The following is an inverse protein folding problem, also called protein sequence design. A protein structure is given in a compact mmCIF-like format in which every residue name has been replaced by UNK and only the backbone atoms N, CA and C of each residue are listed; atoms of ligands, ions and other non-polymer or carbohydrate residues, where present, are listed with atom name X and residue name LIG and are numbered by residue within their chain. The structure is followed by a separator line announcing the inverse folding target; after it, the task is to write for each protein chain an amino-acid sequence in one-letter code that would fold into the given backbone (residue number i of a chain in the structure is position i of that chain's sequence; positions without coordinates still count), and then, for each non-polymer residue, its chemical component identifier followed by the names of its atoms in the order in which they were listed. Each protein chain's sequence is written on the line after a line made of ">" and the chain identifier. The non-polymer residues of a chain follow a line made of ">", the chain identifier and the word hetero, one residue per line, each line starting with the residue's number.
data_IF_374645775578
#
_entry.id   IF_374645775578
#
_cell.length_a   1.000
_cell.length_b   1.000
_cell.length_c   1.000
_cell.angle_alpha   90.00
_cell.angle_beta   90.00
_cell.angle_gamma   90.00
#
_symmetry.space_group_name_H-M   'P 1'
#
loop_
_entity.id
_entity.type
_entity.pdbx_description
1 polymer ?
#
# COMPACT_ATOMS: atom_id res chain seq x y z
N UNK A 1 11.74 2.07 -20.48
CA UNK A 1 11.62 0.66 -20.10
C UNK A 1 11.02 0.16 -19.14
N UNK A 2 9.42 0.43 -19.64
CA UNK A 2 8.02 0.00 -18.37
C UNK A 2 7.95 -1.91 -18.29
N UNK A 3 8.25 -2.32 -17.04
CA UNK A 3 7.87 -3.85 -16.65
C UNK A 3 6.69 -3.54 -16.55
N UNK A 4 5.71 -4.54 -17.22
CA UNK A 4 4.64 -4.52 -17.14
C UNK A 4 4.30 -5.87 -16.00
N UNK A 5 3.73 -5.23 -15.63
CA UNK A 5 3.35 -5.75 -13.91
C UNK A 5 2.07 -6.78 -14.19
N UNK A 6 2.50 -8.17 -15.34
CA UNK A 6 1.25 -8.80 -15.64
C UNK A 6 0.68 -9.68 -14.39
N UNK A 7 -0.63 -9.79 -14.11
CA UNK A 7 -1.10 -10.80 -13.41
C UNK A 7 -0.77 -12.71 -13.13
N UNK A 8 0.50 -12.15 -12.86
CA UNK A 8 1.02 -13.96 -13.10
C UNK A 8 0.45 -14.36 -11.46
N UNK A 9 -0.01 -15.55 -11.31
CA UNK A 9 0.05 -16.19 -9.80
C UNK A 9 1.23 -16.35 -9.27
N UNK A 10 1.23 -15.70 -8.06
CA UNK A 10 1.86 -15.73 -6.53
C UNK A 10 3.08 -16.91 -6.87
N UNK A 11 4.52 -16.89 -7.59
CA UNK A 11 5.41 -17.64 -7.50
C UNK A 11 6.03 -17.81 -6.22
N UNK A 12 5.99 -18.98 -6.19
CA UNK A 12 6.24 -19.87 -4.77
C UNK A 12 7.55 -19.67 -4.34
N UNK A 13 8.51 -18.95 -5.00
CA UNK A 13 10.06 -19.09 -4.63
C UNK A 13 10.01 -17.44 -4.81
N UNK A 14 9.69 -17.06 -4.00
CA UNK A 14 10.14 -15.46 -4.08
C UNK A 14 11.58 -15.29 -3.22
N UNK A 15 12.52 -14.53 -3.91
CA UNK A 15 13.34 -14.33 -3.29
C UNK A 15 13.22 -13.55 -1.92
N UNK A 16 13.43 -14.40 -0.65
CA UNK A 16 13.55 -13.51 0.51
C UNK A 16 14.55 -12.74 0.75
N UNK A 17 14.39 -11.61 1.23
CA UNK A 17 15.41 -10.15 2.10
C UNK A 17 15.23 -10.81 3.42
N UNK A 18 16.37 -10.98 4.21
CA UNK A 18 16.53 -11.01 6.10
C UNK A 18 16.24 -9.43 6.66
N UNK A 19 15.68 -9.16 7.26
CA UNK A 19 15.06 -7.13 7.13
C UNK A 19 16.04 -7.64 9.45
N UNK A 20 16.57 -6.74 9.57
CA UNK A 20 17.13 -6.54 10.81
C UNK A 20 15.84 -5.23 11.72
N UNK A 21 15.91 -5.13 12.45
CA UNK A 21 15.19 -4.22 13.21
C UNK A 21 14.93 -3.85 14.30
N UNK A 22 15.29 -2.72 15.33
CA UNK A 22 15.60 -2.77 16.73
C UNK A 22 14.19 -1.77 16.40
N UNK A 23 13.28 -2.59 18.14
CA UNK A 23 12.02 -2.00 17.73
C UNK A 23 12.32 -2.06 19.79
N UNK A 24 11.36 -0.99 20.05
CA UNK A 24 11.25 -1.13 21.77
C UNK A 24 10.46 -2.03 22.32
N UNK A 25 10.80 -2.31 23.63
CA UNK A 25 10.00 -3.69 24.34
C UNK A 25 8.70 -3.32 24.02
N UNK A 26 8.17 -2.06 24.90
CA UNK A 26 6.92 -1.75 24.81
C UNK A 26 6.17 -2.16 23.40
N UNK A 27 6.70 -2.12 22.29
CA UNK A 27 6.17 -2.23 21.29
C UNK A 27 5.74 -3.97 20.93
N UNK A 28 7.11 -4.59 21.44
CA UNK A 28 7.54 -5.78 21.22
C UNK A 28 6.12 -7.04 22.18
N UNK A 29 5.97 -5.95 23.59
CA UNK A 29 4.93 -6.66 24.44
C UNK A 29 3.30 -6.66 24.20
N UNK A 30 3.41 -5.20 23.22
CA UNK A 30 1.65 -4.66 22.32
C UNK A 30 1.85 -5.82 21.46
N UNK A 31 3.03 -6.43 20.48
CA UNK A 31 2.74 -7.08 19.21
C UNK A 31 2.55 -8.65 19.79
N UNK A 32 2.93 -8.90 20.73
CA UNK A 32 2.93 -10.45 21.42
C UNK A 32 1.57 -10.71 22.15
N UNK A 33 0.86 -9.07 22.21
CA UNK A 33 -0.78 -9.13 22.65
C UNK A 33 -1.38 -9.22 22.08
N UNK A 34 -1.65 -8.28 20.17
CA UNK A 34 -1.87 -7.94 19.88
C UNK A 34 -2.27 -9.34 18.35
N UNK A 35 -1.17 -10.11 18.27
CA UNK A 35 -0.71 -11.33 17.37
C UNK A 35 -1.83 -12.62 17.79
N UNK A 36 -2.39 -12.66 18.61
CA UNK A 36 -3.35 -13.97 19.07
C UNK A 36 -5.01 -13.68 18.26
N UNK A 37 -5.39 -12.26 19.07
CA UNK A 37 -6.38 -11.34 18.21
C UNK A 37 -6.58 -11.42 17.04
N UNK A 38 -5.46 -10.86 16.62
CA UNK A 38 -5.79 -11.17 14.76
C UNK A 38 -5.23 -12.30 14.14
N UNK A 39 -5.67 -13.26 14.86
CA UNK A 39 -5.40 -14.83 14.70
C UNK A 39 -3.60 -14.99 13.74
N UNK A 40 -2.98 -14.45 14.51
CA UNK A 40 -1.27 -15.03 13.78
C UNK A 40 -0.89 -15.66 15.06
N UNK A 41 -0.02 -16.78 14.53
CA UNK A 41 0.30 -17.56 15.51
C UNK A 41 1.43 -16.69 16.21
N UNK A 42 2.43 -16.07 15.70
CA UNK A 42 3.50 -15.23 16.43
C UNK A 42 3.24 -13.63 16.12
N UNK A 43 4.50 -13.13 17.07
CA UNK A 43 4.58 -11.89 16.06
C UNK A 43 5.33 -11.32 15.04
N UNK A 44 6.36 -12.29 14.65
CA UNK A 44 6.84 -12.59 13.14
C UNK A 44 5.95 -11.99 11.99
N UNK A 45 4.76 -13.00 12.70
CA UNK A 45 3.67 -12.81 11.29
C UNK A 45 3.31 -11.61 11.04
N UNK A 46 2.73 -11.46 12.35
CA UNK A 46 1.89 -9.94 12.75
C UNK A 46 2.71 -8.61 11.95
N UNK A 47 4.09 -8.72 11.93
CA UNK A 47 4.95 -7.67 11.70
C UNK A 47 4.76 -7.70 9.74
N UNK A 48 4.80 -9.06 9.15
CA UNK A 48 4.81 -9.46 8.00
C UNK A 48 3.14 -8.85 7.72
N UNK A 49 2.49 -8.66 8.33
CA UNK A 49 0.63 -8.75 7.78
C UNK A 49 1.27 -7.22 7.51
N UNK A 50 1.33 -6.55 9.08
CA UNK A 50 1.69 -4.89 8.80
C UNK A 50 2.04 -4.56 7.64
N UNK A 51 3.32 -5.02 7.57
CA UNK A 51 4.31 -4.37 6.63
C UNK A 51 3.86 -4.49 4.76
N UNK A 52 3.66 -5.80 4.89
CA UNK A 52 2.86 -6.04 3.23
C UNK A 52 0.98 -5.43 3.55
N UNK A 53 0.35 -5.16 4.38
CA UNK A 53 -0.76 -4.48 4.35
C UNK A 53 -0.58 -2.82 3.97
N UNK A 54 0.30 -2.07 4.96
CA UNK A 54 0.94 -0.74 5.19
C UNK A 54 1.62 -0.76 3.41
N UNK A 55 2.74 -1.29 2.71
CA UNK A 55 2.76 -1.47 1.65
C UNK A 55 2.06 -1.15 0.14
N UNK A 56 1.03 -2.47 1.03
CA UNK A 56 0.20 -2.35 -0.46
C UNK A 56 -0.74 -1.27 -0.55
N UNK A 57 -1.16 -0.40 0.59
CA UNK A 57 -1.96 0.34 0.90
C UNK A 57 -1.17 2.12 0.13
N UNK A 58 -0.06 1.81 0.60
CA UNK A 58 1.27 2.70 0.44
C UNK A 58 1.32 2.51 -1.37
N UNK A 59 1.60 1.34 -1.90
CA UNK A 59 1.66 1.17 -3.63
C UNK A 59 0.63 1.26 -4.14
N UNK A 60 -1.00 1.07 -3.75
CA UNK A 60 -1.85 1.67 -4.14
C UNK A 60 -2.06 2.90 -4.39
N UNK A 61 -1.90 3.87 -3.23
CA UNK A 61 -1.83 5.18 -3.20
C UNK A 61 -0.64 6.14 -4.41
N UNK A 62 0.98 5.18 -4.09
CA UNK A 62 2.04 5.90 -4.74
C UNK A 62 2.40 5.20 -6.21
N UNK A 63 1.50 4.26 -6.90
CA UNK A 63 2.16 2.90 -7.71
C UNK A 63 1.18 3.90 -8.91
N UNK A 64 0.84 4.55 -9.26
CA UNK A 64 0.21 5.55 -10.06
C UNK A 64 0.69 6.45 -10.02
N UNK A 65 2.27 6.64 -11.03
CA UNK A 65 2.99 7.83 -11.41
C UNK A 65 2.25 8.97 -10.82
N UNK A 66 2.54 9.39 -9.69
CA UNK A 66 2.31 10.84 -8.76
C UNK A 66 1.12 11.23 -8.97
N UNK A 67 0.10 11.27 -8.99
CA UNK A 67 -1.55 11.55 -9.24
C UNK A 67 -1.62 12.43 -8.36
N UNK A 68 -0.33 12.66 -7.29
CA UNK A 68 -0.23 14.21 -6.74
C UNK A 68 0.10 15.13 -7.33
N UNK A 69 1.81 14.52 -8.04
CA UNK A 69 2.30 15.67 -8.93
C UNK A 69 1.07 15.65 -10.74
N UNK A 70 0.84 15.00 -10.45
CA UNK A 70 0.30 14.98 -12.47
C UNK A 70 -1.18 16.24 -11.91
N UNK A 71 -2.06 15.79 -10.42
CA UNK A 71 -2.68 16.98 -9.82
C UNK A 71 -2.33 18.89 -9.54
N UNK A 72 -0.98 18.45 -9.36
CA UNK A 72 -0.10 19.32 -9.39
C UNK A 72 0.15 20.50 -10.31
N UNK A 73 -0.04 19.25 -11.40
CA UNK A 73 0.73 19.42 -12.86
C UNK A 73 -0.91 20.71 -13.31
N UNK A 74 -1.83 19.45 -13.35
CA UNK A 74 -3.44 20.08 -13.65
C UNK A 74 -3.63 21.44 -13.37
N UNK A 75 -3.30 21.71 -11.55
CA UNK A 75 -3.45 22.95 -11.23
C UNK A 75 -2.69 24.46 -12.08
N UNK A 76 -1.11 23.85 -12.20
CA UNK A 76 -0.33 24.78 -12.29
C UNK A 76 -0.55 25.13 -13.69
N UNK A 77 -1.63 24.50 -14.43
CA UNK A 77 -2.16 24.45 -16.19
C UNK A 77 -3.27 25.45 -16.10
N UNK A 78 -3.64 25.27 -14.97
CA UNK A 78 -5.39 26.57 -14.70
C UNK A 78 -6.27 25.27 -14.94
N UNK A 79 -6.27 24.59 -14.24
CA UNK A 79 -7.29 23.13 -14.09
C UNK A 79 -8.10 23.58 -12.70
N UNK A 80 -9.44 23.54 -12.76
CA UNK A 80 -10.07 24.27 -11.50
C UNK A 80 -10.28 22.74 -10.46
N UNK A 81 -9.44 23.35 -8.99
CA UNK A 81 -9.55 21.80 -8.35
C UNK A 81 -10.90 21.34 -8.17
N UNK A 82 -12.49 21.78 -8.56
CA UNK A 82 -13.45 21.24 -8.44
C UNK A 82 -13.73 20.25 -9.24
N UNK A 83 -13.25 20.35 -10.82
CA UNK A 83 -13.18 19.18 -11.91
C UNK A 83 -12.15 18.53 -11.67
N UNK A 84 -11.00 18.50 -10.79
CA UNK A 84 -10.27 17.64 -10.52
C UNK A 84 -10.64 16.53 -9.49
N UNK A 85 -11.04 16.92 -8.58
CA UNK A 85 -11.69 16.64 -7.03
C UNK A 85 -12.83 15.64 -7.83
N UNK A 86 -13.82 16.36 -9.06
CA UNK A 86 -14.74 15.58 -9.74
C UNK A 86 -14.36 14.56 -9.93
N UNK A 87 -13.45 14.54 -10.98
CA UNK A 87 -13.01 13.48 -11.69
C UNK A 87 -11.70 12.12 -11.23
N UNK A 88 -11.36 12.23 -9.74
CA UNK A 88 -10.98 11.41 -9.00
C UNK A 88 -12.37 11.00 -8.60
N UNK A 89 -13.22 11.28 -7.53
CA UNK A 89 -14.23 10.68 -7.27
C UNK A 89 -15.01 9.57 -8.26
N UNK A 90 -14.90 10.04 -9.69
CA UNK A 90 -15.60 9.12 -10.92
C UNK A 90 -14.53 8.12 -11.19
N UNK A 91 -13.48 8.02 -10.98
CA UNK A 91 -12.51 7.11 -11.11
C UNK A 91 -12.53 6.25 -9.96
N UNK A 92 -12.44 6.38 -8.83
CA UNK A 92 -12.96 5.80 -7.52
C UNK A 92 -14.11 4.79 -7.33
N UNK A 93 -15.03 5.81 -8.29
CA UNK A 93 -16.73 5.06 -7.92
C UNK A 93 -16.55 3.93 -9.31
N UNK A 94 -15.93 3.98 -10.73
CA UNK A 94 -15.62 3.25 -11.82
C UNK A 94 -14.65 2.38 -11.02
N UNK A 95 -14.24 2.17 -10.03
CA UNK A 95 -13.39 1.33 -10.11
C UNK A 95 -14.30 -0.31 -9.23
N UNK A 96 -15.44 0.23 -8.74
CA UNK A 96 -16.30 -0.65 -7.91
C UNK A 96 -16.90 -2.47 -8.95
N UNK A 97 -15.88 -3.31 -8.26
CA UNK A 97 -16.26 -4.40 -9.48
C UNK A 97 -17.17 -4.97 -9.58
N UNK A 98 -18.15 -5.08 -10.93
CA UNK A 98 -19.00 -5.92 -11.21
C UNK A 98 -18.56 -7.30 -11.44
#
# INVERSE_FOLDING_TARGET
>A
MFSEYSKEPLQKDRPMVSITINVPVDVMDSMKRIAPIKGCPEYQALVKLYITEGLRRDEYLYTGISIASFIEALKQHGVPEIVIQQATWDVIESGAPQ
#
